data_IF_640353660523
#
_entry.id   IF_640353660523
#
_cell.length_a   1.000
_cell.length_b   1.000
_cell.length_c   1.000
_cell.angle_alpha   90.00
_cell.angle_beta   90.00
_cell.angle_gamma   90.00
#
_symmetry.space_group_name_H-M   'P 1'
#
loop_
_entity.id
_entity.type
_entity.pdbx_description
1 polymer ?
#
# COMPACT_ATOMS: atom_id res chain seq x y z
N UNK A 1 13.91 41.03 -22.98
CA UNK A 1 13.48 39.59 -23.64
C UNK A 1 11.94 39.65 -23.02
N UNK A 2 11.19 40.23 -21.97
CA UNK A 2 9.59 39.92 -22.06
C UNK A 2 8.73 41.09 -23.04
N UNK A 3 9.17 42.26 -24.09
CA UNK A 3 8.80 43.31 -24.78
C UNK A 3 8.69 42.21 -26.30
N UNK A 4 9.24 41.17 -26.20
CA UNK A 4 9.54 40.54 -27.64
C UNK A 4 8.15 39.32 -27.58
N UNK A 5 7.71 38.86 -26.90
CA UNK A 5 6.65 37.93 -26.57
C UNK A 5 5.23 38.27 -26.68
N UNK A 6 5.36 40.29 -26.36
CA UNK A 6 3.58 41.04 -26.50
C UNK A 6 3.90 41.19 -28.46
N UNK A 7 4.81 41.40 -28.82
CA UNK A 7 5.04 41.53 -30.44
C UNK A 7 4.56 40.25 -31.58
N UNK A 8 4.58 39.01 -31.05
CA UNK A 8 4.46 37.71 -31.70
C UNK A 8 3.36 37.38 -31.47
N UNK A 9 2.20 38.14 -30.37
CA UNK A 9 0.79 38.08 -30.58
C UNK A 9 0.22 39.15 -31.49
N UNK A 10 0.82 39.92 -31.97
CA UNK A 10 0.06 41.07 -32.77
C UNK A 10 0.02 40.39 -33.94
N UNK A 11 0.86 39.62 -34.73
CA UNK A 11 0.87 39.15 -36.05
C UNK A 11 -0.39 37.84 -36.26
N UNK A 12 -0.97 37.04 -35.27
CA UNK A 12 -1.67 36.20 -35.40
C UNK A 12 -3.06 36.87 -35.02
N UNK A 13 -3.31 38.04 -35.83
CA UNK A 13 -4.85 38.96 -35.94
C UNK A 13 -5.09 39.38 -37.54
N UNK A 14 -4.24 39.16 -38.13
CA UNK A 14 -4.40 39.29 -39.88
C UNK A 14 -5.16 38.17 -40.48
N UNK A 15 -5.96 37.81 -40.66
CA UNK A 15 -6.50 37.00 -41.62
C UNK A 15 -8.03 36.84 -41.99
N UNK A 16 -8.61 37.45 -42.72
CA UNK A 16 -9.68 37.89 -43.18
C UNK A 16 -9.24 38.58 -44.61
N UNK A 17 -10.51 37.54 -45.41
CA UNK A 17 -11.55 36.68 -45.27
C UNK A 17 -11.80 36.00 -46.42
N UNK A 18 -12.29 34.41 -46.75
CA UNK A 18 -13.08 33.88 -47.96
C UNK A 18 -13.94 33.03 -47.59
N UNK A 19 -15.50 33.34 -47.61
CA UNK A 19 -16.41 32.44 -48.12
C UNK A 19 -16.31 30.81 -47.78
N UNK A 20 -17.35 30.72 -47.38
CA UNK A 20 -18.18 29.23 -47.45
C UNK A 20 -19.33 29.92 -46.60
N UNK A 21 -20.74 30.14 -46.57
CA UNK A 21 -21.54 29.59 -45.58
C UNK A 21 -22.05 28.18 -45.53
N UNK A 22 -22.42 27.62 -44.14
CA UNK A 22 -23.27 26.77 -43.62
C UNK A 22 -22.91 26.75 -42.32
N UNK A 23 -24.68 26.92 -41.89
CA UNK A 23 -25.04 27.36 -40.45
C UNK A 23 -24.95 26.46 -39.45
N UNK A 24 -24.44 26.94 -38.48
CA UNK A 24 -24.87 26.67 -36.82
C UNK A 24 -25.13 27.93 -36.53
N UNK A 25 -26.35 28.57 -36.04
CA UNK A 25 -26.64 29.77 -35.22
C UNK A 25 -26.56 29.24 -33.85
N UNK A 26 -24.95 29.78 -33.27
CA UNK A 26 -24.68 30.10 -31.86
C UNK A 26 -26.00 30.31 -31.42
N UNK A 27 -26.82 30.03 -29.92
CA UNK A 27 -27.49 30.93 -29.27
C UNK A 27 -26.25 31.84 -28.02
N UNK A 28 -26.26 32.86 -28.19
CA UNK A 28 -26.16 33.56 -27.43
C UNK A 28 -26.62 33.76 -26.14
N UNK A 29 -26.51 32.90 -25.45
CA UNK A 29 -26.67 32.65 -24.19
C UNK A 29 -25.77 32.90 -23.30
N UNK A 30 -25.70 34.55 -22.59
CA UNK A 30 -24.33 34.86 -21.86
C UNK A 30 -24.30 33.85 -20.71
N UNK A 31 -23.30 32.57 -21.01
CA UNK A 31 -22.74 31.97 -19.87
C UNK A 31 -21.65 32.79 -18.99
N UNK A 32 -22.19 32.74 -17.69
CA UNK A 32 -21.92 33.07 -16.74
C UNK A 32 -20.59 32.40 -16.58
N UNK A 33 -19.12 32.69 -15.98
CA UNK A 33 -18.35 32.74 -15.80
C UNK A 33 -17.98 31.54 -14.69
N UNK A 34 -18.12 30.02 -15.31
CA UNK A 34 -18.19 28.77 -14.15
C UNK A 34 -16.63 29.38 -13.86
N UNK A 35 -16.18 29.69 -12.80
CA UNK A 35 -14.89 28.91 -11.87
C UNK A 35 -14.50 27.98 -12.44
N UNK A 36 -13.22 27.93 -13.56
CA UNK A 36 -12.26 26.56 -13.72
C UNK A 36 -12.52 25.90 -12.36
N UNK A 37 -12.78 24.61 -12.24
CA UNK A 37 -12.63 23.48 -11.57
C UNK A 37 -11.69 23.30 -11.91
N UNK A 38 -10.46 22.96 -10.77
CA UNK A 38 -8.76 22.62 -10.93
C UNK A 38 -9.17 20.88 -11.17
N UNK A 39 -9.97 20.45 -10.55
CA UNK A 39 -10.78 18.76 -10.90
C UNK A 39 -10.19 18.46 -12.65
N UNK A 40 -9.93 17.32 -12.65
CA UNK A 40 -9.82 16.91 -14.23
C UNK A 40 -11.84 16.79 -14.67
N UNK A 41 -11.59 16.83 -16.07
CA UNK A 41 -13.33 17.21 -16.86
C UNK A 41 -13.66 15.25 -16.58
N UNK A 42 -14.44 15.14 -15.98
CA UNK A 42 -15.15 13.59 -16.18
C UNK A 42 -16.07 13.55 -17.00
N UNK A 43 -16.03 12.83 -17.91
CA UNK A 43 -16.79 12.23 -19.02
C UNK A 43 -17.95 11.46 -18.81
N UNK A 44 -19.18 12.39 -18.67
CA UNK A 44 -20.32 11.90 -18.64
C UNK A 44 -21.50 11.11 -19.29
N UNK A 45 -20.83 11.35 -20.52
CA UNK A 45 -21.46 10.91 -21.33
C UNK A 45 -21.54 9.40 -21.97
N UNK A 46 -21.69 8.03 -21.70
CA UNK A 46 -21.69 6.91 -22.30
C UNK A 46 -23.08 6.83 -23.51
N UNK A 47 -22.41 5.71 -24.49
CA UNK A 47 -23.52 4.91 -25.40
C UNK A 47 -24.33 4.74 -24.64
N UNK A 48 -25.48 4.72 -25.46
CA UNK A 48 -27.10 4.08 -25.09
C UNK A 48 -27.23 2.85 -25.77
N UNK A 49 -25.45 1.88 -26.51
CA UNK A 49 -25.63 0.92 -26.37
C UNK A 49 -25.33 0.02 -25.25
N UNK A 50 -24.46 0.62 -24.69
CA UNK A 50 -24.51 -0.49 -23.21
C UNK A 50 -25.05 -0.44 -21.85
N UNK A 51 -25.81 -1.34 -21.45
CA UNK A 51 -26.82 -1.94 -20.57
C UNK A 51 -26.19 -0.98 -19.26
N UNK A 52 -27.34 -0.48 -18.06
CA UNK A 52 -26.72 0.26 -16.86
C UNK A 52 -26.80 -0.46 -15.84
N UNK A 53 -25.85 -0.84 -15.08
CA UNK A 53 -26.10 -1.23 -14.14
C UNK A 53 -26.69 -0.29 -13.01
N UNK A 54 -25.92 1.28 -13.35
CA UNK A 54 -26.54 2.18 -12.76
C UNK A 54 -24.91 2.83 -11.95
N UNK A 55 -24.46 2.12 -11.74
CA UNK A 55 -22.57 1.93 -11.10
C UNK A 55 -21.81 3.07 -12.22
N UNK A 56 -21.41 4.43 -11.93
CA UNK A 56 -20.59 5.38 -12.51
C UNK A 56 -19.65 4.39 -13.00
N UNK A 57 -18.73 5.20 -14.21
CA UNK A 57 -17.44 4.53 -15.06
C UNK A 57 -16.31 4.61 -13.65
N UNK A 58 -16.25 6.08 -13.18
CA UNK A 58 -14.73 6.39 -12.74
C UNK A 58 -15.23 5.29 -11.34
N UNK A 59 -16.09 5.01 -10.91
CA UNK A 59 -16.53 3.98 -9.78
C UNK A 59 -16.08 2.61 -10.09
N UNK A 60 -16.25 2.25 -11.94
CA UNK A 60 -15.98 1.05 -11.80
C UNK A 60 -14.58 1.03 -12.48
N UNK A 61 -13.99 2.05 -12.83
CA UNK A 61 -12.36 2.35 -13.48
C UNK A 61 -11.53 1.84 -12.27
N UNK A 62 -12.29 2.60 -11.03
CA UNK A 62 -11.38 2.45 -9.78
C UNK A 62 -11.28 1.13 -8.91
N UNK A 63 -12.63 0.35 -9.17
CA UNK A 63 -12.70 -0.78 -8.54
C UNK A 63 -12.10 -1.74 -9.24
N UNK A 64 -12.12 -1.31 -10.85
CA UNK A 64 -10.39 -2.49 -11.43
C UNK A 64 -9.25 -2.68 -10.97
N UNK A 65 -9.05 -0.93 -11.03
CA UNK A 65 -7.47 -0.35 -10.89
C UNK A 65 -7.43 -0.96 -8.93
N UNK A 66 -8.26 -1.21 -8.17
CA UNK A 66 -7.91 -1.44 -7.16
C UNK A 66 -8.01 -3.28 -6.43
N UNK A 67 -9.14 -3.74 -7.61
CA UNK A 67 -9.12 -5.71 -7.65
C UNK A 67 -7.31 -5.96 -8.48
N UNK A 68 -6.87 -4.75 -9.40
CA UNK A 68 -5.58 -5.08 -9.98
C UNK A 68 -4.18 -5.22 -8.76
N UNK A 69 -4.80 -4.45 -8.02
CA UNK A 69 -3.27 -3.85 -7.13
C UNK A 69 -3.57 -4.28 -5.57
N UNK A 70 -4.79 -5.67 -5.68
CA UNK A 70 -5.09 -6.21 -3.93
C UNK A 70 -4.15 -7.26 -4.07
N UNK A 71 -3.24 -7.14 -3.72
CA UNK A 71 -2.69 -8.36 -2.49
C UNK A 71 -2.80 -8.40 -1.45
N UNK A 72 -3.96 -8.43 -0.93
CA UNK A 72 -4.60 -8.86 0.29
C UNK A 72 -4.69 -10.36 0.65
N UNK A 73 -4.70 -11.56 -0.66
CA UNK A 73 -4.81 -12.59 0.02
C UNK A 73 -3.07 -13.63 -0.22
N UNK A 74 -2.55 -12.61 -0.56
CA UNK A 74 -0.85 -13.37 -0.90
C UNK A 74 -0.17 -12.44 0.50
N UNK A 75 0.58 -13.46 0.94
CA UNK A 75 1.29 -12.89 2.14
C UNK A 75 2.14 -11.55 1.63
N UNK A 76 1.68 -9.97 2.24
CA UNK A 76 2.34 -9.03 1.93
C UNK A 76 3.66 -8.90 1.70
N UNK A 77 4.74 -9.65 2.48
CA UNK A 77 5.92 -9.66 2.62
C UNK A 77 6.54 -11.09 1.76
N UNK A 78 6.09 -11.50 0.73
CA UNK A 78 5.96 -12.48 -0.30
C UNK A 78 5.96 -12.40 -1.26
N UNK A 79 5.97 -11.27 -2.20
CA UNK A 79 6.37 -10.48 -3.29
C UNK A 79 7.19 -11.39 -4.24
N UNK A 80 8.29 -10.96 -3.89
CA UNK A 80 9.43 -11.21 -4.48
C UNK A 80 9.78 -12.51 -4.83
N UNK A 81 9.10 -13.06 -3.46
CA UNK A 81 9.12 -15.00 -3.53
C UNK A 81 8.10 -15.71 -5.26
N UNK A 82 7.44 -14.74 -5.43
CA UNK A 82 6.46 -14.78 -6.37
C UNK A 82 6.57 -14.75 -8.07
N UNK A 83 7.65 -13.94 -8.36
CA UNK A 83 8.65 -13.40 -9.43
C UNK A 83 9.68 -13.86 -9.66
N UNK A 84 10.48 -14.16 -10.88
CA UNK A 84 11.56 -14.72 -11.77
C UNK A 84 12.96 -14.00 -11.19
N UNK A 85 14.05 -14.09 -11.01
CA UNK A 85 15.03 -13.17 -10.58
C UNK A 85 15.66 -12.24 -11.45
N UNK A 86 15.20 -12.85 -12.77
CA UNK A 86 15.49 -12.17 -14.38
C UNK A 86 14.53 -10.59 -14.33
N UNK A 87 13.18 -11.01 -13.86
CA UNK A 87 12.76 -10.09 -13.78
C UNK A 87 12.61 -8.73 -12.23
N UNK A 88 12.85 -9.68 -11.57
CA UNK A 88 13.39 -8.66 -10.06
C UNK A 88 14.46 -7.77 -10.34
N UNK A 89 15.39 -8.26 -11.41
CA UNK A 89 16.33 -7.28 -11.63
C UNK A 89 16.26 -6.33 -12.97
N UNK A 90 14.74 -6.49 -13.52
CA UNK A 90 14.29 -5.64 -14.43
C UNK A 90 13.89 -4.41 -13.92
N UNK A 91 13.24 -5.38 -12.89
CA UNK A 91 12.28 -3.78 -12.05
C UNK A 91 13.37 -3.24 -11.44
N UNK A 92 14.31 -3.47 -10.77
CA UNK A 92 15.38 -2.94 -9.86
C UNK A 92 16.12 -2.02 -10.60
N UNK A 93 16.40 -2.26 -12.12
CA UNK A 93 16.84 -0.92 -13.47
C UNK A 93 15.68 -0.38 -13.42
N UNK A 94 14.96 -0.77 -13.79
CA UNK A 94 13.74 0.33 -14.04
C UNK A 94 13.70 1.34 -12.80
N UNK A 95 13.73 0.89 -11.79
CA UNK A 95 13.58 1.41 -10.05
C UNK A 95 14.82 2.07 -10.11
N UNK A 96 15.90 2.62 -10.99
CA UNK A 96 16.98 2.76 -10.23
C UNK A 96 17.75 2.33 -9.11
N UNK A 97 17.45 1.09 -8.69
CA UNK A 97 18.00 0.49 -7.75
C UNK A 97 19.67 -0.10 -8.18
N UNK A 98 20.82 -0.13 -7.76
CA UNK A 98 21.67 -0.56 -8.01
C UNK A 98 22.02 -1.97 -7.30
N UNK A 99 22.01 -3.09 -7.98
CA UNK A 99 21.91 -4.66 -7.65
C UNK A 99 23.57 -5.28 -7.62
N UNK A 100 24.63 -4.20 -7.79
CA UNK A 100 26.19 -4.93 -8.64
C UNK A 100 26.11 -4.66 -9.97
N UNK A 101 27.40 -4.62 -10.42
CA UNK A 101 27.98 -4.39 -11.65
C UNK A 101 27.79 -6.07 -12.23
N UNK A 102 28.11 -6.96 -11.49
CA UNK A 102 28.20 -8.65 -12.02
C UNK A 102 26.81 -9.48 -11.76
N UNK A 103 26.86 -10.29 -12.89
CA UNK A 103 25.53 -11.01 -12.73
C UNK A 103 25.33 -11.65 -11.38
N UNK A 104 26.91 -12.26 -11.04
CA UNK A 104 26.87 -13.27 -9.52
C UNK A 104 26.18 -12.51 -8.57
N UNK A 105 26.73 -11.06 -8.32
CA UNK A 105 26.48 -10.15 -7.45
C UNK A 105 24.92 -9.99 -7.25
N UNK A 106 24.14 -9.43 -8.67
CA UNK A 106 22.78 -9.29 -9.25
C UNK A 106 22.14 -10.26 -8.28
N UNK A 107 22.18 -11.47 -8.76
CA UNK A 107 22.08 -12.96 -8.38
C UNK A 107 21.82 -12.38 -6.94
N UNK A 108 22.99 -12.39 -6.00
CA UNK A 108 23.56 -12.98 -4.78
C UNK A 108 22.38 -12.23 -4.17
N UNK A 109 22.04 -10.71 -4.54
CA UNK A 109 21.64 -9.88 -3.77
C UNK A 109 20.40 -9.96 -4.18
N UNK A 110 19.61 -10.23 -5.14
CA UNK A 110 18.35 -10.83 -5.26
C UNK A 110 17.76 -12.20 -4.47
N UNK A 111 18.62 -12.59 -4.40
CA UNK A 111 18.37 -14.00 -3.23
C UNK A 111 18.51 -13.56 -1.80
N UNK A 112 19.54 -12.84 -1.68
CA UNK A 112 18.94 -12.07 -0.31
C UNK A 112 18.07 -11.47 0.01
N UNK A 113 17.33 -10.47 -1.19
CA UNK A 113 16.21 -9.49 -1.05
C UNK A 113 15.01 -10.63 -0.96
N UNK A 114 14.98 -12.04 -1.50
CA UNK A 114 14.09 -13.00 -1.21
C UNK A 114 13.89 -13.51 0.42
N UNK A 115 15.04 -13.33 0.55
CA UNK A 115 15.21 -14.61 2.08
C UNK A 115 14.86 -13.44 3.00
N UNK A 116 15.26 -11.98 2.46
CA UNK A 116 14.51 -11.33 3.93
C UNK A 116 13.20 -10.97 4.13
N UNK A 117 12.71 -10.93 2.64
CA UNK A 117 10.94 -10.81 2.11
C UNK A 117 10.17 -12.05 3.37
N UNK A 118 10.91 -13.10 2.93
CA UNK A 118 10.30 -14.63 3.58
C UNK A 118 10.05 -14.71 5.12
N UNK A 119 11.45 -14.10 5.78
CA UNK A 119 11.93 -13.65 7.46
C UNK A 119 10.61 -12.92 7.54
N UNK A 120 10.33 -11.79 7.03
CA UNK A 120 8.93 -10.69 7.09
C UNK A 120 7.46 -11.20 7.42
N UNK A 121 7.45 -11.82 6.46
CA UNK A 121 6.65 -12.49 6.32
C UNK A 121 5.91 -14.01 6.96
N UNK A 122 7.59 -14.68 7.57
CA UNK A 122 7.13 -15.28 8.46
C UNK A 122 7.01 -14.69 10.03
N UNK A 123 7.90 -13.42 10.59
CA UNK A 123 7.75 -12.75 11.55
C UNK A 123 6.06 -12.27 11.63
N UNK A 124 6.04 -12.05 10.31
CA UNK A 124 4.18 -11.04 10.59
C UNK A 124 3.40 -12.33 10.63
N UNK A 125 3.21 -13.34 10.11
CA UNK A 125 2.06 -14.48 10.68
C UNK A 125 2.46 -15.29 11.80
N UNK A 126 3.14 -14.84 12.74
CA UNK A 126 3.56 -15.22 14.20
C UNK A 126 3.25 -14.17 15.00
N UNK A 127 3.19 -12.69 14.26
CA UNK A 127 2.56 -11.62 15.44
C UNK A 127 0.86 -11.54 14.98
N UNK A 128 0.57 -12.28 13.70
CA UNK A 128 -1.10 -12.29 13.57
C UNK A 128 -1.81 -13.63 14.46
N UNK A 129 -0.71 -14.49 14.49
CA UNK A 129 -1.19 -15.56 15.31
C UNK A 129 -1.76 -15.35 16.91
N UNK A 130 -0.16 -14.32 17.66
CA UNK A 130 0.18 -13.58 18.70
C UNK A 130 -1.60 -13.38 19.19
N UNK A 131 -1.69 -11.94 18.00
CA UNK A 131 -2.61 -11.02 18.42
C UNK A 131 -4.21 -11.71 18.66
N UNK A 132 -4.29 -12.80 17.41
CA UNK A 132 -5.72 -13.58 17.72
C UNK A 132 -5.41 -14.53 19.07
N UNK A 133 -4.31 -15.28 19.59
CA UNK A 133 -3.91 -15.86 20.93
C UNK A 133 -4.74 -15.18 22.29
N UNK A 134 -4.10 -13.83 22.12
CA UNK A 134 -4.25 -12.65 22.88
C UNK A 134 -5.97 -11.80 22.90
N UNK A 135 -6.94 -12.35 22.36
CA UNK A 135 -7.77 -11.75 21.89
C UNK A 135 -8.46 -12.90 22.96
N UNK A 136 -8.37 -14.43 22.78
CA UNK A 136 -9.04 -15.04 23.39
C UNK A 136 -8.66 -15.49 25.19
N UNK A 137 -7.85 -14.98 25.99
CA UNK A 137 -7.49 -15.12 27.07
C UNK A 137 -7.45 -13.79 27.74
N UNK A 138 -8.66 -13.18 27.55
CA UNK A 138 -9.00 -12.02 28.30
C UNK A 138 -10.39 -12.44 28.98
N UNK A 139 -10.59 -12.98 29.97
CA UNK A 139 -11.66 -13.48 30.48
C UNK A 139 -12.20 -12.77 31.50
N UNK A 140 -13.05 -11.77 32.05
CA UNK A 140 -13.72 -10.62 32.38
C UNK A 140 -12.84 -10.87 33.83
N UNK A 141 -12.70 -9.75 34.36
CA UNK A 141 -12.06 -9.51 35.75
C UNK A 141 -12.97 -9.30 37.12
N UNK A 142 -13.84 -9.87 36.55
CA UNK A 142 -15.01 -10.10 37.78
C UNK A 142 -15.90 -11.14 37.33
N UNK A 143 -15.72 -12.15 38.16
CA UNK A 143 -16.20 -13.31 38.23
C UNK A 143 -16.99 -13.38 39.52
N UNK A 144 -18.08 -11.84 40.23
CA UNK A 144 -18.33 -12.48 41.47
C UNK A 144 -18.78 -14.09 41.86
N UNK A 145 -17.90 -14.18 42.47
CA UNK A 145 -18.33 -16.12 43.07
C UNK A 145 -19.18 -16.14 44.21
N UNK A 146 -20.65 -15.94 44.35
CA UNK A 146 -21.51 -15.39 45.32
C UNK A 146 -21.28 -17.05 46.48
N UNK A 147 -20.73 -16.60 47.60
CA UNK A 147 -20.17 -17.55 48.75
C UNK A 147 -18.64 -17.66 48.92
N UNK A 148 -17.95 -16.64 48.73
CA UNK A 148 -16.06 -16.78 48.96
C UNK A 148 -16.02 -15.58 50.01
N UNK A 149 -15.86 -16.04 51.33
CA UNK A 149 -15.47 -15.54 52.67
C UNK A 149 -14.55 -15.05 52.33
N UNK A 150 -13.77 -14.08 52.53
CA UNK A 150 -12.49 -13.50 52.39
C UNK A 150 -12.17 -13.55 54.33
N UNK A 151 -11.55 -15.02 54.19
CA UNK A 151 -10.64 -14.73 55.47
C UNK A 151 -9.31 -13.85 55.35
N UNK A 152 -9.48 -12.58 56.08
CA UNK A 152 -8.37 -11.56 56.45
C UNK A 152 -7.42 -12.43 57.53
N UNK A 153 -6.39 -12.74 57.65
CA UNK A 153 -5.32 -12.98 58.66
C UNK A 153 -4.85 -14.34 58.04
N UNK A 154 -3.71 -14.42 57.28
CA UNK A 154 -2.47 -15.25 57.28
C UNK A 154 -0.86 -14.32 57.04
N UNK A 155 -0.37 -13.40 58.01
CA UNK A 155 1.21 -13.33 58.15
C UNK A 155 2.25 -14.41 57.92
N UNK A 156 2.75 -14.22 57.12
CA UNK A 156 4.47 -14.52 57.23
C UNK A 156 4.69 -15.84 56.81
N UNK A 157 5.57 -15.99 55.69
CA UNK A 157 7.15 -16.64 56.19
C UNK A 157 7.92 -16.90 55.20
N UNK A 158 8.59 -16.10 54.42
CA UNK A 158 9.49 -16.60 53.70
C UNK A 158 10.38 -17.45 54.33
N UNK A 159 11.14 -18.17 53.93
CA UNK A 159 12.89 -18.61 54.08
C UNK A 159 13.28 -18.66 52.91
N UNK A 160 14.36 -18.60 52.39
CA UNK A 160 15.91 -17.81 52.28
C UNK A 160 16.57 -19.33 52.69
N UNK A 161 16.99 -20.50 51.64
CA UNK A 161 18.32 -21.29 52.14
C UNK A 161 18.30 -22.22 50.65
N UNK A 162 19.49 -22.59 50.15
CA UNK A 162 21.02 -22.80 50.41
C UNK A 162 21.00 -24.25 49.69
N UNK A 163 22.02 -24.43 49.12
CA UNK A 163 22.56 -25.90 48.28
C UNK A 163 22.68 -25.97 46.85
N UNK A 164 23.62 -26.40 46.46
CA UNK A 164 24.75 -26.84 46.83
C UNK A 164 25.55 -27.55 45.78
N UNK A 165 27.24 -27.21 45.74
CA UNK A 165 28.12 -27.58 44.79
C UNK A 165 28.67 -29.13 43.61
N UNK A 166 28.77 -28.78 43.26
CA UNK A 166 30.00 -29.32 42.19
C UNK A 166 30.15 -30.47 40.74
N UNK A 167 30.33 -30.61 39.78
CA UNK A 167 31.27 -31.62 39.73
C UNK A 167 32.19 -31.34 38.08
N UNK A 168 33.62 -31.38 38.14
CA UNK A 168 34.54 -31.67 37.82
C UNK A 168 34.17 -32.16 36.16
N UNK A 169 35.61 -31.42 35.78
CA UNK A 169 36.05 -32.56 34.01
C UNK A 169 37.32 -31.92 33.95
N UNK A 170 37.98 -33.31 34.38
CA UNK A 170 39.49 -33.23 33.57
C UNK A 170 39.76 -33.43 32.50
N UNK A 171 40.58 -33.58 31.86
CA UNK A 171 41.29 -34.07 30.74
C UNK A 171 42.84 -33.87 30.93
N UNK A 172 42.89 -35.30 30.90
CA UNK A 172 44.66 -35.30 31.05
C UNK A 172 45.21 -35.50 29.69
N UNK A 173 46.43 -35.06 29.31
CA UNK A 173 47.22 -35.30 28.12
C UNK A 173 48.62 -35.58 28.49
#
# INVERSE_FOLDING_TARGET
MEKDIRQLEAIARNGEPNAAEDGFTQSDKKRRKKKKSTDPAVATRQSMRIIRDGVPVAMKAQKRTSEKNDISGTNKFAVFNSLSNDHLASIALDSGIDLGDNQDTIFNNIQTLKAKELAQSLICMAQDRLDKKVGEERLPEHIEIEGCVSSQDARGREPCAHGGDSNNNTNLE
#
